data_IF_474060597502
#
_entry.id   IF_474060597502
#
_cell.length_a   1.000
_cell.length_b   1.000
_cell.length_c   1.000
_cell.angle_alpha   90.00
_cell.angle_beta   90.00
_cell.angle_gamma   90.00
#
_symmetry.space_group_name_H-M   'P 1'
#
loop_
_entity.id
_entity.type
_entity.pdbx_description
1 polymer ?
#
# COMPACT_ATOMS: atom_id res chain seq x y z
N UNK A 1 -4.82 -3.58 -11.54
CA UNK A 1 -5.43 -2.47 -11.61
C UNK A 1 -6.31 -1.72 -10.34
N UNK A 2 -7.56 -2.33 -9.90
CA UNK A 2 -8.17 -2.10 -9.06
C UNK A 2 -7.72 -2.27 -7.48
N UNK A 3 -6.83 -2.75 -7.23
CA UNK A 3 -6.33 -2.93 -5.67
C UNK A 3 -6.23 -1.68 -5.11
N UNK A 4 -5.09 -0.77 -5.62
CA UNK A 4 -4.22 0.32 -5.10
C UNK A 4 -5.45 1.44 -4.04
N UNK A 5 -6.18 2.00 -4.69
CA UNK A 5 -7.82 2.69 -4.44
C UNK A 5 -8.13 2.28 -3.24
N UNK A 6 -8.39 0.97 -3.45
CA UNK A 6 -9.31 0.12 -2.72
C UNK A 6 -8.55 -0.02 -1.24
N UNK A 7 -7.20 -0.13 -1.57
CA UNK A 7 -6.29 -0.31 -0.21
C UNK A 7 -6.97 0.52 0.63
N UNK A 8 -6.58 2.08 0.03
CA UNK A 8 -6.58 3.47 1.53
C UNK A 8 -8.10 3.58 1.49
N UNK A 9 -8.78 2.85 0.87
CA UNK A 9 -10.64 2.99 1.37
C UNK A 9 -11.10 1.99 2.03
N UNK A 10 -10.21 0.58 2.33
CA UNK A 10 -10.77 -0.42 2.71
C UNK A 10 -10.86 -0.82 3.92
N UNK A 11 -10.42 0.25 5.06
CA UNK A 11 -10.57 0.77 6.42
C UNK A 11 -9.67 -0.80 6.91
N UNK A 12 -10.64 -1.59 7.64
CA UNK A 12 -10.77 -2.50 8.40
C UNK A 12 -10.43 -4.06 7.61
N UNK A 13 -10.76 -4.02 6.09
CA UNK A 13 -10.37 -5.10 5.13
C UNK A 13 -9.08 -4.35 4.65
N UNK A 14 -8.60 -3.79 4.76
CA UNK A 14 -6.87 -3.76 4.11
C UNK A 14 -5.61 -5.15 3.86
N UNK A 15 -6.11 -5.46 4.94
CA UNK A 15 -5.30 -6.89 5.16
C UNK A 15 -5.24 -7.78 4.04
N UNK A 16 -6.61 -7.86 3.35
CA UNK A 16 -6.61 -8.96 2.34
C UNK A 16 -6.26 -8.40 0.95
N UNK A 17 -5.48 -7.34 1.12
CA UNK A 17 -4.62 -6.77 -0.49
C UNK A 17 -3.57 -7.20 0.15
N UNK A 18 -2.87 -7.68 1.07
CA UNK A 18 -1.66 -8.33 1.21
C UNK A 18 -1.42 -9.96 1.33
N UNK A 19 -0.26 -10.41 0.71
CA UNK A 19 0.00 -11.81 0.52
C UNK A 19 0.81 -12.09 1.93
N UNK A 20 0.66 -13.59 2.22
CA UNK A 20 0.81 -13.94 3.78
C UNK A 20 2.78 -13.33 4.12
N UNK A 21 3.57 -13.15 2.51
CA UNK A 21 4.99 -12.77 2.76
C UNK A 21 5.06 -10.99 2.11
N UNK A 22 3.89 -10.61 2.56
CA UNK A 22 4.16 -8.78 2.37
C UNK A 22 4.81 -8.48 3.21
N UNK A 23 5.48 -7.13 2.69
CA UNK A 23 6.27 -6.48 3.80
C UNK A 23 6.02 -4.56 3.11
N UNK A 24 6.00 -4.10 4.20
CA UNK A 24 6.11 -2.24 4.03
C UNK A 24 7.32 -2.25 4.29
N UNK A 25 7.83 -0.98 3.62
CA UNK A 25 9.36 -0.42 4.05
C UNK A 25 8.26 1.03 4.21
N UNK A 26 8.85 1.83 5.38
CA UNK A 26 8.14 2.87 6.17
C UNK A 26 9.23 4.01 6.73
N UNK A 27 9.44 4.91 6.52
CA UNK A 27 10.17 6.24 7.03
C UNK A 27 11.41 5.15 7.73
N UNK A 28 12.33 4.26 7.38
CA UNK A 28 13.73 3.28 7.27
C UNK A 28 13.07 2.49 8.09
N UNK A 29 11.71 2.28 8.84
CA UNK A 29 11.60 0.95 9.22
C UNK A 29 10.50 -0.25 8.21
N UNK A 30 11.63 -1.42 8.63
CA UNK A 30 10.33 -2.97 7.79
C UNK A 30 9.28 -3.24 8.74
N UNK A 31 7.97 -3.37 7.82
CA UNK A 31 7.01 -4.36 8.96
C UNK A 31 6.96 -5.58 8.30
N UNK A 32 7.67 -6.81 8.32
CA UNK A 32 7.81 -7.82 7.70
C UNK A 32 6.63 -8.83 7.80
N UNK A 33 5.49 -9.17 9.01
CA UNK A 33 4.44 -9.34 8.98
C UNK A 33 3.13 -8.74 8.55
N UNK A 34 1.71 -9.55 8.61
CA UNK A 34 0.60 -8.96 8.59
C UNK A 34 0.74 -8.53 10.12
N UNK A 35 0.33 -9.06 10.74
CA UNK A 35 0.31 -7.96 12.11
C UNK A 35 1.44 -6.79 12.05
N UNK A 36 2.22 -6.77 12.15
CA UNK A 36 3.42 -5.54 12.03
C UNK A 36 2.53 -4.46 10.73
N UNK A 37 1.97 -4.96 9.87
CA UNK A 37 1.44 -3.78 8.83
C UNK A 37 0.70 -3.45 9.18
N UNK A 38 -0.42 -4.42 9.95
CA UNK A 38 -1.94 -3.85 10.70
C UNK A 38 -1.58 -2.94 11.62
N UNK A 39 -0.34 -2.98 12.54
CA UNK A 39 0.02 -2.31 13.79
C UNK A 39 0.31 -0.92 13.55
N UNK A 40 1.35 -1.20 11.80
CA UNK A 40 1.76 0.24 11.34
C UNK A 40 0.24 1.35 10.73
N UNK A 41 -0.38 0.26 10.15
CA UNK A 41 -1.63 0.88 9.05
C UNK A 41 -2.67 2.02 10.36
N UNK A 42 -3.11 1.09 11.55
CA UNK A 42 -3.28 1.29 12.27
C UNK A 42 -3.23 2.98 12.75
N UNK A 43 -1.91 3.12 13.12
CA UNK A 43 -1.17 3.98 13.95
C UNK A 43 -0.63 5.19 13.34
N UNK A 44 -0.45 5.13 11.86
CA UNK A 44 0.14 5.82 10.95
C UNK A 44 -1.14 6.43 9.88
N UNK A 45 -1.92 5.28 9.75
CA UNK A 45 -3.34 5.93 8.17
C UNK A 45 -3.94 5.87 9.18
N UNK A 46 -4.63 5.63 9.91
CA UNK A 46 -6.34 5.30 9.98
C UNK A 46 -6.39 6.20 11.46
N UNK A 47 -5.67 6.35 12.39
CA UNK A 47 -5.74 6.83 13.46
C UNK A 47 -5.47 8.43 13.26
N UNK A 48 -4.27 8.65 12.50
CA UNK A 48 -4.39 10.33 11.57
C UNK A 48 -5.35 10.33 10.52
N UNK A 49 -6.15 9.41 10.62
CA UNK A 49 -7.36 9.51 9.40
C UNK A 49 -6.67 10.23 8.18
N UNK A 50 -5.86 9.86 7.95
CA UNK A 50 -5.15 9.99 6.47
C UNK A 50 -5.83 10.02 4.97
N UNK A 51 -5.83 11.04 4.41
CA UNK A 51 -6.75 10.79 3.11
C UNK A 51 -6.03 10.69 1.99
N UNK A 52 -5.72 9.38 0.82
CA UNK A 52 -4.53 9.44 -0.15
C UNK A 52 -5.30 9.91 -1.36
N UNK A 53 -5.21 10.79 -2.14
CA UNK A 53 -5.40 11.05 -3.64
C UNK A 53 -4.40 10.70 -4.48
N UNK A 54 -4.60 10.15 -4.77
CA UNK A 54 -3.79 9.36 -6.11
C UNK A 54 -3.58 10.29 -7.11
N UNK A 55 -2.56 10.56 -7.72
CA UNK A 55 -1.92 11.57 -8.63
C UNK A 55 -1.76 11.03 -9.90
N UNK A 56 -0.94 9.85 -9.91
CA UNK A 56 -0.30 8.91 -11.31
C UNK A 56 -0.13 7.62 -10.16
N UNK A 57 -0.15 6.47 -11.15
CA UNK A 57 0.02 5.46 -11.14
C UNK A 57 1.26 5.57 -12.46
N UNK A 58 2.44 4.18 -12.32
CA UNK A 58 3.55 3.97 -13.03
C UNK A 58 3.89 2.39 -12.41
N UNK A 59 3.73 1.24 -13.54
CA UNK A 59 3.85 0.05 -13.56
C UNK A 59 5.24 0.12 -14.09
N UNK A 60 5.93 -0.72 -13.11
CA UNK A 60 7.70 -0.35 -13.25
C UNK A 60 8.18 -2.02 -13.06
N UNK A 61 8.44 -2.86 -14.10
CA UNK A 61 8.47 -4.17 -13.88
C UNK A 61 7.43 -4.83 -12.96
N UNK A 62 8.04 -5.37 -12.21
CA UNK A 62 6.78 -6.26 -10.80
C UNK A 62 6.42 -5.01 -9.93
N UNK A 63 6.28 -3.63 -9.88
CA UNK A 63 5.86 -2.94 -8.52
C UNK A 63 5.29 -1.95 -9.70
N UNK A 64 3.91 -1.67 -8.60
CA UNK A 64 3.37 -0.30 -8.91
C UNK A 64 3.90 1.00 -8.32
N UNK A 65 4.56 1.82 -8.66
CA UNK A 65 4.66 3.25 -8.03
C UNK A 65 3.24 3.81 -7.92
N UNK A 66 3.04 4.66 -7.20
CA UNK A 66 1.63 5.32 -6.94
C UNK A 66 2.18 6.75 -6.13
N UNK A 67 1.93 7.76 -7.00
CA UNK A 67 2.31 9.40 -6.58
C UNK A 67 1.11 10.03 -6.35
N UNK A 68 1.14 9.89 -4.71
CA UNK A 68 -0.49 10.32 -4.06
C UNK A 68 -0.38 11.96 -3.45
N UNK A 69 -1.51 12.56 -3.61
CA UNK A 69 -1.28 13.39 -1.97
C UNK A 69 -1.51 13.18 -0.97
N UNK A 70 -1.34 13.57 0.13
CA UNK A 70 -2.24 12.95 1.30
C UNK A 70 -2.40 14.27 2.26
N UNK A 71 -3.23 14.05 2.96
CA UNK A 71 -4.10 15.12 4.12
C UNK A 71 -4.53 14.07 5.02
N UNK A 72 -4.71 15.16 6.14
CA UNK A 72 -5.37 14.16 7.40
C UNK A 72 -5.00 15.23 8.82
N UNK A 73 -4.66 14.35 10.11
CA UNK A 73 -4.62 15.01 11.21
C UNK A 73 -2.95 14.21 11.98
N UNK A 74 -2.03 14.81 11.46
CA UNK A 74 -0.80 14.30 10.80
C UNK A 74 0.04 15.69 11.33
N UNK A 75 1.26 15.71 12.14
CA UNK A 75 1.81 17.01 12.69
C UNK A 75 2.61 17.37 10.72
N UNK A 76 2.40 18.95 10.52
CA UNK A 76 2.24 19.23 9.47
C UNK A 76 3.65 19.87 9.84
N UNK A 77 3.87 20.39 10.84
CA UNK A 77 5.23 21.87 11.21
C UNK A 77 5.87 21.89 10.47
N UNK A 78 6.16 20.86 9.37
CA UNK A 78 7.36 21.31 8.47
C UNK A 78 7.32 20.98 7.04
N UNK A 79 6.21 21.02 6.74
CA UNK A 79 5.47 20.74 5.64
C UNK A 79 5.15 22.08 4.75
N UNK A 80 5.22 22.13 2.85
CA UNK A 80 5.13 23.33 2.45
C UNK A 80 3.77 23.38 2.30
N UNK A 81 3.20 24.75 2.68
CA UNK A 81 1.35 24.76 2.27
C UNK A 81 1.12 25.40 0.33
N UNK A 82 -0.09 24.72 0.33
CA UNK A 82 -1.15 24.00 0.94
C UNK A 82 -0.29 22.38 1.43
N UNK A 83 -0.43 21.70 2.50
CA UNK A 83 0.47 20.93 2.86
C UNK A 83 0.04 19.49 2.06
N UNK A 84 0.72 19.28 1.13
CA UNK A 84 0.48 18.08 0.75
C UNK A 84 1.88 17.31 0.20
N UNK A 85 1.81 16.42 1.32
CA UNK A 85 3.04 15.36 1.18
C UNK A 85 2.72 14.74 -0.02
N UNK A 86 3.72 14.85 -0.99
CA UNK A 86 3.88 13.86 -2.18
C UNK A 86 4.55 12.72 -1.73
N UNK A 87 3.75 11.17 -1.55
CA UNK A 87 3.97 10.19 -1.54
C UNK A 87 4.60 9.21 -2.15
N UNK A 88 5.36 8.50 -2.32
CA UNK A 88 5.88 7.26 -3.49
C UNK A 88 5.77 6.11 -2.59
N UNK A 89 4.82 5.12 -3.08
CA UNK A 89 4.49 3.85 -2.61
C UNK A 89 4.76 2.47 -3.42
N UNK A 90 5.43 1.67 -3.08
CA UNK A 90 6.20 0.62 -4.01
C UNK A 90 4.85 -0.90 -3.56
N UNK A 91 4.59 -1.26 -4.56
CA UNK A 91 3.46 -2.00 -4.44
C UNK A 91 4.24 -3.62 -5.34
N UNK A 92 4.60 -4.60 -4.87
CA UNK A 92 5.03 -5.70 -5.32
C UNK A 92 3.75 -6.66 -5.92
N UNK A 93 3.51 -6.92 -7.48
CA UNK A 93 2.79 -7.32 -7.98
C UNK A 93 3.42 -8.99 -8.05
N UNK A 94 3.16 -9.33 -7.29
CA UNK A 94 3.38 -10.87 -6.80
C UNK A 94 1.88 -11.55 -8.25
N UNK A 95 2.15 -12.04 -9.50
CA UNK A 95 0.84 -12.68 -9.77
C UNK A 95 0.35 -14.13 -9.44
N UNK A 96 -0.12 -14.39 -9.19
CA UNK A 96 -0.50 -16.37 -8.76
C UNK A 96 -0.20 -16.75 -10.29
N UNK A 97 1.04 -17.45 -10.04
CA UNK A 97 1.42 -18.46 -10.70
C UNK A 97 0.46 -19.76 -11.11
N UNK A 98 -0.67 -19.39 -11.47
CA UNK A 98 -1.56 -20.74 -11.34
C UNK A 98 -0.76 -21.52 -12.43
N UNK A 99 0.06 -22.28 -12.24
CA UNK A 99 0.65 -23.98 -12.35
C UNK A 99 -1.32 -24.93 -12.49
N UNK A 100 -2.28 -24.51 -13.17
CA UNK A 100 -3.17 -25.65 -13.75
C UNK A 100 -2.54 -25.90 -14.98
N UNK A 101 -1.52 -26.82 -15.44
CA UNK A 101 -1.83 -28.24 -16.66
C UNK A 101 -1.62 -29.22 -16.23
N UNK A 102 -2.19 -30.10 -15.46
CA UNK A 102 -2.64 -30.87 -16.69
C UNK A 102 -2.43 -31.31 -17.40
N UNK A 103 -1.58 -32.63 -16.82
CA UNK A 103 -1.34 -33.79 -17.60
C UNK A 103 -1.16 -35.19 -17.22
N UNK A 104 -1.96 -35.12 -16.17
CA UNK A 104 -2.09 -37.22 -16.13
C UNK A 104 -3.30 -37.33 -17.20
N UNK A 105 -3.35 -38.86 -17.53
CA UNK A 105 -3.84 -39.14 -18.80
C UNK A 105 -2.53 -39.62 -20.10
N UNK A 106 -2.01 -40.61 -20.50
CA UNK A 106 -2.31 -41.89 -20.00
C UNK A 106 -0.35 -42.47 -20.32
#
# INVERSE_FOLDING_TARGET
MILITRFYQAGNEFKFFFTNDAFVFDEGKEMLSIEAIEKWSKNNIFKPKIQFYTLSFREVDRYIVVTSKVDGNFDKTDLPDPSFASRHSLFNQRRKHNRTNLHRLQ
#
